data_IF_146405370427
#
_entry.id   IF_146405370427
#
_cell.length_a   1.000
_cell.length_b   1.000
_cell.length_c   1.000
_cell.angle_alpha   90.00
_cell.angle_beta   90.00
_cell.angle_gamma   90.00
#
_symmetry.space_group_name_H-M   'P 1'
#
loop_
_entity.id
_entity.type
_entity.pdbx_description
1 polymer ?
#
# COMPACT_ATOMS: atom_id res chain seq x y z
N UNK A 1 -28.50 -12.95 -3.86
CA UNK A 1 -27.89 -12.63 -3.16
C UNK A 1 -27.83 -11.21 -2.40
N UNK A 2 -27.93 -10.52 -1.33
CA UNK A 2 -27.89 -9.03 -1.13
C UNK A 2 -26.43 -8.68 -1.97
N UNK A 3 -26.08 -7.44 -2.49
CA UNK A 3 -25.20 -7.00 -3.17
C UNK A 3 -23.67 -7.04 -2.20
N UNK A 4 -22.70 -7.50 -1.89
CA UNK A 4 -22.05 -7.29 -0.58
C UNK A 4 -21.60 -5.67 -0.76
N UNK A 5 -21.62 -4.59 -1.50
CA UNK A 5 -21.09 -3.44 -1.30
C UNK A 5 -19.60 -3.45 -1.27
N UNK A 6 -19.09 -2.80 -0.53
CA UNK A 6 -17.20 -2.54 -0.57
C UNK A 6 -16.89 -3.56 0.43
N UNK A 7 -17.69 -4.82 0.87
CA UNK A 7 -16.94 -6.32 1.19
C UNK A 7 -16.14 -7.19 0.08
N UNK A 8 -15.10 -7.55 0.15
CA UNK A 8 -14.75 -8.26 -0.70
C UNK A 8 -15.45 -9.73 -0.76
N UNK A 9 -15.60 -10.45 -1.36
CA UNK A 9 -16.74 -11.48 -1.88
C UNK A 9 -15.96 -12.42 -2.78
N UNK A 10 -16.18 -13.98 -2.88
CA UNK A 10 -15.44 -14.78 -3.61
C UNK A 10 -17.43 -15.28 -3.84
N UNK A 11 -16.73 -16.49 -5.51
CA UNK A 11 -18.07 -16.93 -5.80
C UNK A 11 -18.95 -16.62 -6.67
N UNK A 12 -19.45 -15.16 -6.80
CA UNK A 12 -20.11 -14.73 -7.47
C UNK A 12 -19.62 -13.96 -8.81
N UNK A 13 -20.85 -13.70 -9.99
CA UNK A 13 -20.37 -13.46 -11.32
C UNK A 13 -20.33 -11.53 -11.10
N UNK A 14 -19.12 -11.34 -11.85
CA UNK A 14 -18.81 -9.58 -12.18
C UNK A 14 -19.02 -9.53 -13.29
N UNK A 15 -19.16 -8.13 -13.46
CA UNK A 15 -19.81 -7.51 -14.60
C UNK A 15 -18.97 -6.00 -14.17
N UNK A 16 -18.38 -5.47 -15.60
CA UNK A 16 -17.82 -3.70 -15.58
C UNK A 16 -18.68 -3.37 -17.32
N UNK A 17 -18.13 -2.25 -17.40
CA UNK A 17 -18.79 -1.43 -18.83
C UNK A 17 -17.60 -1.70 -19.51
N UNK A 18 -17.74 -1.97 -20.46
CA UNK A 18 -16.49 -2.52 -21.76
C UNK A 18 -15.77 -1.36 -22.10
N UNK A 19 -15.63 -0.35 -21.65
CA UNK A 19 -14.61 0.70 -21.67
C UNK A 19 -13.57 0.49 -20.24
N UNK A 20 -13.95 -0.01 -19.73
CA UNK A 20 -13.08 -0.39 -18.42
C UNK A 20 -11.93 -1.53 -18.76
N UNK A 21 -11.07 -1.70 -17.85
CA UNK A 21 -10.69 -2.78 -17.78
C UNK A 21 -11.26 -3.68 -17.28
N UNK A 22 -11.11 -5.14 -17.15
CA UNK A 22 -11.45 -6.16 -15.93
C UNK A 22 -10.62 -6.16 -14.49
N UNK A 23 -11.31 -5.48 -13.36
CA UNK A 23 -11.07 -5.40 -12.42
C UNK A 23 -10.71 -3.98 -11.72
N UNK A 24 -11.02 -2.79 -12.51
CA UNK A 24 -10.39 -1.35 -12.32
C UNK A 24 -12.60 -1.16 -11.69
N UNK A 25 -12.90 -1.11 -12.27
CA UNK A 25 -14.73 -1.26 -11.92
C UNK A 25 -15.29 -2.12 -12.14
N UNK A 26 -16.41 -2.75 -10.98
CA UNK A 26 -16.90 -3.87 -11.23
C UNK A 26 -18.39 -3.72 -10.36
N UNK A 27 -18.97 -4.27 -10.47
CA UNK A 27 -20.44 -4.49 -9.75
C UNK A 27 -21.00 -6.10 -10.11
N UNK A 28 -21.40 -6.53 -9.19
CA UNK A 28 -21.79 -7.64 -8.34
C UNK A 28 -23.15 -8.22 -9.56
N UNK A 29 -23.48 -9.15 -9.96
CA UNK A 29 -24.54 -9.64 -10.49
C UNK A 29 -25.64 -9.58 -10.14
N UNK A 30 -26.31 -8.90 -8.34
CA UNK A 30 -27.33 -8.44 -8.10
C UNK A 30 -27.37 -7.68 -8.82
N UNK A 31 -26.50 -6.51 -8.22
CA UNK A 31 -26.61 -4.78 -9.09
C UNK A 31 -26.74 -4.84 -9.92
N UNK A 32 -26.15 -5.73 -11.10
CA UNK A 32 -26.55 -5.59 -12.65
C UNK A 32 -27.58 -6.45 -12.87
N UNK A 33 -28.24 -7.08 -12.13
CA UNK A 33 -30.24 -7.98 -12.82
C UNK A 33 -30.66 -7.11 -12.25
N UNK A 34 -30.41 -5.99 -10.94
CA UNK A 34 -31.61 -5.34 -10.25
C UNK A 34 -31.71 -3.74 -11.15
N UNK A 35 -30.22 -3.29 -11.85
CA UNK A 35 -30.41 -1.49 -12.07
C UNK A 35 -29.93 -1.91 -13.82
N UNK A 36 -29.94 -2.64 -14.08
CA UNK A 36 -28.45 -2.22 -15.29
C UNK A 36 -29.32 -3.60 -16.44
N UNK A 37 -29.74 -4.91 -16.18
CA UNK A 37 -29.96 -5.65 -16.93
C UNK A 37 -31.01 -5.16 -17.93
N UNK A 38 -32.00 -4.55 -17.38
CA UNK A 38 -33.27 -4.53 -18.15
C UNK A 38 -33.14 -2.83 -19.09
N UNK A 39 -32.13 -2.31 -19.06
CA UNK A 39 -31.89 -0.99 -19.34
C UNK A 39 -31.35 -1.06 -20.93
N UNK A 40 -31.79 -0.07 -21.88
CA UNK A 40 -31.04 0.32 -23.55
C UNK A 40 -29.59 0.43 -23.33
N UNK A 41 -28.85 0.84 -22.19
CA UNK A 41 -27.63 0.85 -21.79
C UNK A 41 -26.16 -0.64 -21.60
N UNK A 42 -27.59 -1.32 -21.05
CA UNK A 42 -26.79 -3.01 -20.73
C UNK A 42 -26.20 -3.28 -22.23
N UNK A 43 -26.02 -3.35 -23.28
CA UNK A 43 -24.96 -3.40 -24.45
C UNK A 43 -23.67 -3.25 -24.36
N UNK A 44 -23.80 -2.13 -23.38
CA UNK A 44 -22.36 -1.82 -22.96
C UNK A 44 -21.39 -2.49 -21.85
N UNK A 45 -21.74 -3.65 -21.73
CA UNK A 45 -21.60 -4.34 -20.10
C UNK A 45 -20.79 -5.70 -20.73
N UNK A 46 -20.07 -5.48 -19.96
CA UNK A 46 -19.65 -6.85 -20.25
C UNK A 46 -19.45 -7.88 -18.69
N UNK A 47 -19.85 -9.47 -18.69
CA UNK A 47 -19.87 -10.64 -17.90
C UNK A 47 -17.94 -10.45 -17.38
N UNK A 48 -17.45 -10.38 -16.50
CA UNK A 48 -16.46 -10.76 -16.24
C UNK A 48 -15.54 -11.75 -15.61
N UNK A 49 -16.92 -12.66 -15.72
CA UNK A 49 -17.01 -13.96 -15.15
C UNK A 49 -16.68 -14.22 -13.45
N UNK A 50 -16.71 -15.10 -12.90
CA UNK A 50 -16.75 -15.90 -10.97
C UNK A 50 -15.85 -15.02 -10.60
N UNK A 51 -15.20 -14.41 -10.32
CA UNK A 51 -14.05 -13.91 -9.81
C UNK A 51 -13.83 -13.11 -7.76
N UNK A 52 -12.77 -13.08 -7.16
CA UNK A 52 -13.19 -12.16 -5.93
C UNK A 52 -13.04 -11.02 -6.30
N UNK A 53 -14.09 -9.95 -5.48
CA UNK A 53 -14.24 -8.61 -5.58
C UNK A 53 -14.81 -7.97 -4.78
N UNK A 54 -14.91 -6.60 -4.95
CA UNK A 54 -15.60 -5.73 -3.90
C UNK A 54 -16.86 -5.19 -5.02
N UNK A 55 -17.75 -4.36 -4.76
CA UNK A 55 -18.51 -3.85 -5.56
C UNK A 55 -18.77 -2.45 -5.96
N UNK A 56 -18.39 -2.05 -6.35
CA UNK A 56 -18.05 -0.53 -7.01
C UNK A 56 -19.75 0.30 -7.06
N UNK A 57 -20.92 0.06 -7.16
CA UNK A 57 -21.52 -0.17 -7.52
C UNK A 57 -22.68 0.79 -6.22
N UNK A 58 -22.00 1.92 -6.04
CA UNK A 58 -22.20 3.13 -5.08
C UNK A 58 -23.34 3.46 -4.77
N UNK A 59 -24.32 4.09 -4.08
CA UNK A 59 -25.30 5.14 -4.60
C UNK A 59 -25.20 6.11 -5.60
N UNK A 60 -24.07 6.49 -5.08
CA UNK A 60 -23.64 7.68 -5.88
C UNK A 60 -23.71 6.95 -7.43
N UNK A 61 -22.57 6.14 -7.78
CA UNK A 61 -22.67 5.98 -9.00
C UNK A 61 -24.26 5.11 -9.64
N UNK A 62 -24.93 4.20 -8.81
CA UNK A 62 -26.16 4.65 -9.03
C UNK A 62 -27.35 5.67 -9.79
N UNK A 63 -26.79 6.79 -9.20
CA UNK A 63 -27.42 7.63 -9.67
C UNK A 63 -27.04 8.25 -11.28
N UNK A 64 -25.85 8.51 -11.19
CA UNK A 64 -24.83 8.48 -12.56
C UNK A 64 -25.36 7.32 -13.58
N UNK A 65 -26.06 6.21 -13.44
CA UNK A 65 -25.72 5.47 -14.40
C UNK A 65 -27.21 5.83 -14.48
N UNK A 66 -28.50 5.86 -13.85
CA UNK A 66 -29.69 6.92 -14.05
C UNK A 66 -29.65 7.36 -14.72
N UNK A 67 -29.13 8.48 -14.77
CA UNK A 67 -28.81 10.08 -15.51
C UNK A 67 -28.09 9.45 -16.91
N UNK A 68 -27.19 8.75 -16.91
CA UNK A 68 -27.15 8.20 -18.31
C UNK A 68 -28.47 7.10 -19.16
N UNK A 69 -28.97 6.60 -18.28
CA UNK A 69 -30.09 5.53 -18.73
C UNK A 69 -31.38 6.65 -19.16
N UNK A 70 -31.36 7.76 -18.42
CA UNK A 70 -32.87 8.53 -18.37
C UNK A 70 -32.13 9.11 -20.27
N UNK A 71 -31.26 9.38 -20.51
CA UNK A 71 -30.82 10.35 -21.52
C UNK A 71 -30.48 9.13 -22.79
N UNK A 72 -29.78 8.09 -22.63
CA UNK A 72 -29.95 6.95 -23.39
C UNK A 72 -28.51 7.58 -23.74
N UNK A 73 -27.49 7.57 -23.10
CA UNK A 73 -26.17 8.43 -23.26
C UNK A 73 -25.35 7.86 -21.92
N UNK A 74 -24.49 6.70 -22.74
CA UNK A 74 -23.06 5.96 -22.01
C UNK A 74 -22.11 6.82 -21.65
N UNK A 75 -21.83 8.12 -22.61
CA UNK A 75 -20.58 8.81 -22.58
C UNK A 75 -21.17 9.80 -21.20
N UNK A 76 -22.05 9.76 -20.49
CA UNK A 76 -22.45 10.43 -19.39
C UNK A 76 -21.79 9.64 -18.02
N UNK A 77 -21.85 8.18 -18.29
CA UNK A 77 -21.96 7.57 -16.91
C UNK A 77 -19.70 7.32 -17.27
N UNK A 78 -19.40 7.27 -19.00
CA UNK A 78 -18.26 6.96 -18.97
C UNK A 78 -17.24 8.54 -17.99
N UNK A 79 -17.94 9.78 -18.63
CA UNK A 79 -17.67 11.01 -17.82
C UNK A 79 -17.47 11.11 -16.30
N UNK A 80 -18.47 10.52 -15.81
CA UNK A 80 -17.93 10.19 -14.48
C UNK A 80 -16.92 9.28 -13.78
N UNK A 81 -16.32 8.17 -14.68
CA UNK A 81 -16.13 6.94 -14.37
C UNK A 81 -14.77 6.91 -14.79
N UNK A 82 -14.48 7.41 -15.69
CA UNK A 82 -13.22 7.55 -16.14
C UNK A 82 -11.98 8.56 -15.16
N UNK A 83 -12.47 9.97 -15.14
CA UNK A 83 -11.48 10.22 -13.88
C UNK A 83 -11.23 9.93 -12.62
N UNK A 84 -12.31 9.22 -12.41
CA UNK A 84 -12.07 8.55 -10.93
C UNK A 84 -11.13 7.32 -11.37
N UNK A 85 -11.25 6.60 -12.65
CA UNK A 85 -10.04 5.57 -12.56
C UNK A 85 -8.61 5.83 -12.95
N UNK A 86 -8.54 6.70 -13.54
CA UNK A 86 -7.08 7.79 -13.39
C UNK A 86 -7.06 7.96 -12.28
N UNK A 87 -7.72 8.70 -11.08
CA UNK A 87 -6.97 8.98 -9.87
C UNK A 87 -6.59 7.80 -9.30
N UNK A 88 -7.44 6.99 -9.59
CA UNK A 88 -7.26 5.19 -8.52
C UNK A 88 -5.65 4.63 -9.20
N UNK A 89 -5.61 4.98 -10.67
CA UNK A 89 -4.57 3.88 -11.45
C UNK A 89 -3.21 5.13 -10.90
N UNK A 90 -3.77 6.12 -10.37
CA UNK A 90 -2.21 7.24 -10.06
C UNK A 90 -2.13 6.54 -8.84
N UNK A 91 -3.12 6.46 -7.59
CA UNK A 91 -3.20 6.49 -6.48
C UNK A 91 -2.33 5.24 -6.14
N UNK A 92 -2.38 3.86 -7.17
CA UNK A 92 -2.07 2.39 -7.20
C UNK A 92 -0.54 2.84 -7.43
N UNK A 93 -0.29 3.16 -8.78
CA UNK A 93 0.85 3.31 -9.12
C UNK A 93 2.20 4.23 -7.77
N UNK A 94 1.42 5.07 -7.64
CA UNK A 94 2.44 5.73 -5.92
C UNK A 94 2.73 4.14 -5.38
N UNK A 95 1.30 4.09 -4.62
CA UNK A 95 1.33 2.56 -3.63
C UNK A 95 2.43 1.71 -3.95
N UNK A 96 2.75 1.15 -5.51
CA UNK A 96 3.58 0.67 -5.63
C UNK A 96 5.09 0.72 -5.63
N UNK A 97 5.39 2.28 -6.11
CA UNK A 97 6.22 2.77 -5.82
C UNK A 97 7.05 2.89 -4.20
N UNK A 98 5.75 2.98 -3.46
CA UNK A 98 6.06 3.01 -1.86
C UNK A 98 6.67 1.67 -0.95
N UNK A 99 5.85 0.52 -2.13
CA UNK A 99 6.23 -0.46 -1.35
C UNK A 99 7.39 -1.56 -2.03
N UNK A 100 8.03 -0.51 -2.66
CA UNK A 100 9.25 -0.74 -3.19
C UNK A 100 10.11 -0.34 -2.33
N UNK A 101 9.99 1.16 -2.21
CA UNK A 101 11.09 1.50 -1.08
C UNK A 101 11.13 1.24 0.20
N UNK A 102 9.59 1.08 0.89
CA UNK A 102 9.49 0.38 2.08
C UNK A 102 10.17 -1.38 2.15
N UNK A 103 10.46 -2.53 0.96
CA UNK A 103 11.30 -3.25 0.76
C UNK A 103 12.72 -3.06 0.75
N UNK A 104 12.82 -1.91 0.30
CA UNK A 104 14.69 -1.44 0.31
C UNK A 104 15.38 -0.84 1.54
N UNK A 105 13.87 -0.13 2.36
CA UNK A 105 14.18 0.40 3.66
C UNK A 105 14.08 -0.57 5.09
N UNK A 106 13.65 -1.76 4.78
CA UNK A 106 14.04 -2.97 5.59
C UNK A 106 14.45 -3.63 5.10
N UNK A 107 15.20 -4.31 3.75
CA UNK A 107 16.78 -4.58 3.59
C UNK A 107 17.94 -3.76 4.68
N UNK A 108 18.08 -2.51 3.89
CA UNK A 108 18.80 -1.87 4.56
C UNK A 108 18.98 -1.64 6.49
N UNK A 109 17.78 -1.57 6.63
CA UNK A 109 17.46 -2.01 8.80
C UNK A 109 17.97 -3.07 8.80
N UNK A 110 17.58 -4.07 8.04
CA UNK A 110 17.86 -5.54 8.20
C UNK A 110 19.69 -5.39 8.61
N UNK A 111 20.05 -5.05 7.06
CA UNK A 111 21.88 -4.79 7.30
C UNK A 111 22.49 -4.30 8.32
N UNK A 112 21.74 -2.95 9.00
CA UNK A 112 22.29 -2.41 9.71
C UNK A 112 22.70 -2.95 10.83
N UNK A 113 20.84 -3.52 11.78
CA UNK A 113 20.94 -4.56 12.85
C UNK A 113 21.97 -5.68 12.76
N UNK A 114 22.50 -6.31 11.39
CA UNK A 114 23.14 -7.72 11.48
C UNK A 114 25.22 -6.76 11.62
N UNK A 115 24.94 -5.10 10.94
CA UNK A 115 25.95 -4.92 11.38
C UNK A 115 26.73 -4.27 12.86
N UNK A 116 25.79 -4.04 13.77
CA UNK A 116 25.89 -3.34 14.71
C UNK A 116 26.50 -4.80 15.74
N UNK A 117 25.25 -5.83 15.45
CA UNK A 117 25.53 -7.49 16.06
C UNK A 117 27.32 -7.33 16.43
N UNK A 118 27.43 -7.58 14.94
CA UNK A 118 29.42 -7.72 14.76
C UNK A 118 29.55 -6.66 15.77
N UNK A 119 29.83 -5.56 15.66
CA UNK A 119 30.53 -4.50 16.26
C UNK A 119 30.08 -4.32 17.69
N UNK A 120 29.62 -5.19 18.19
CA UNK A 120 28.93 -5.39 19.22
C UNK A 120 29.96 -6.59 19.89
N UNK A 121 30.11 -7.69 19.33
CA UNK A 121 30.91 -9.33 19.13
C UNK A 121 32.13 -8.64 19.63
N UNK A 122 32.82 -7.75 18.24
CA UNK A 122 34.41 -7.08 18.75
C UNK A 122 34.56 -6.62 19.63
N UNK A 123 33.69 -5.54 20.34
CA UNK A 123 33.60 -4.97 20.97
C UNK A 123 33.72 -5.77 22.52
N UNK A 124 32.89 -6.72 22.40
CA UNK A 124 32.98 -7.45 24.12
C UNK A 124 34.53 -8.49 24.14
N UNK A 125 35.08 -9.37 22.68
CA UNK A 125 35.97 -9.58 22.74
C UNK A 125 37.52 -8.82 22.53
N UNK A 126 37.47 -7.78 22.65
CA UNK A 126 38.56 -6.52 22.86
C UNK A 126 38.65 -6.64 24.07
N UNK A 127 37.67 -6.33 25.39
CA UNK A 127 37.79 -6.31 26.37
C UNK A 127 38.57 -7.67 27.12
N UNK A 128 38.23 -8.72 26.72
CA UNK A 128 38.62 -9.52 27.09
C UNK A 128 40.33 -10.02 26.68
N UNK A 129 40.62 -9.17 25.71
CA UNK A 129 42.48 -9.63 25.55
C UNK A 129 43.07 -8.40 26.08
N UNK A 130 42.39 -7.58 26.92
CA UNK A 130 43.14 -5.99 27.52
C UNK A 130 43.65 -6.54 28.72
N UNK A 131 43.66 -7.57 29.36
CA UNK A 131 44.33 -8.45 30.55
C UNK A 131 45.70 -7.80 31.09
N UNK A 132 46.37 -6.48 30.31
CA UNK A 132 47.23 -6.32 30.55
C UNK A 132 47.88 -4.42 30.21
N UNK A 133 48.15 -3.87 31.10
CA UNK A 133 48.78 -2.40 31.18
C UNK A 133 49.11 -1.55 29.90
N UNK A 134 47.91 -1.70 28.71
CA UNK A 134 47.97 -1.03 27.85
C UNK A 134 47.42 0.81 28.03
N UNK A 135 48.00 1.63 27.26
CA UNK A 135 47.14 2.72 27.42
C UNK A 135 45.60 3.06 27.13
N UNK A 136 44.74 3.27 28.00
CA UNK A 136 43.36 3.41 28.23
C UNK A 136 43.35 4.44 26.74
N UNK A 137 43.13 4.14 25.64
CA UNK A 137 42.43 5.26 24.90
C UNK A 137 41.06 5.61 24.98
N UNK A 138 41.08 6.79 25.71
CA UNK A 138 39.43 7.36 25.56
C UNK A 138 38.61 7.44 24.49
N UNK A 139 37.50 6.37 24.21
CA UNK A 139 36.85 7.07 22.65
C UNK A 139 35.69 7.77 23.14
N UNK A 140 35.18 8.67 22.51
CA UNK A 140 33.56 9.23 22.32
C UNK A 140 32.65 9.82 21.83
N UNK A 141 31.77 9.61 21.29
CA UNK A 141 30.87 10.02 20.52
C UNK A 141 29.78 10.45 21.18
N UNK A 142 29.09 11.54 20.26
CA UNK A 142 28.06 12.47 20.46
C UNK A 142 28.28 12.01 22.44
N UNK A 143 28.89 13.00 22.98
CA UNK A 143 29.01 13.26 24.22
C UNK A 143 29.50 12.88 25.29
N UNK A 144 29.04 10.85 24.61
CA UNK A 144 29.48 9.68 25.74
C UNK A 144 30.37 9.16 25.03
N UNK A 145 31.18 8.40 26.18
CA UNK A 145 32.35 7.90 26.87
C UNK A 145 32.25 5.98 26.32
N UNK A 146 33.14 5.53 25.35
CA UNK A 146 33.56 4.32 24.85
C UNK A 146 34.25 3.45 25.37
N UNK A 147 34.25 2.44 25.61
CA UNK A 147 35.33 1.68 26.10
C UNK A 147 36.31 0.70 24.97
N UNK A 148 35.88 1.26 23.38
CA UNK A 148 35.81 0.47 22.31
C UNK A 148 36.22 1.08 20.96
N UNK A 149 36.89 1.57 20.10
CA UNK A 149 36.15 1.65 18.91
C UNK A 149 34.97 0.88 18.78
N UNK A 150 34.88 -0.03 18.46
CA UNK A 150 33.68 -1.04 18.17
C UNK A 150 32.72 -0.89 18.71
N UNK A 151 32.78 -0.17 20.09
CA UNK A 151 31.26 0.26 20.77
C UNK A 151 31.07 1.37 20.19
N UNK A 152 32.09 2.83 19.69
CA UNK A 152 31.66 4.08 18.65
C UNK A 152 30.74 3.53 17.54
N UNK A 153 31.19 2.63 16.75
CA UNK A 153 30.61 2.24 15.59
C UNK A 153 30.00 1.41 15.96
N UNK A 154 28.86 0.85 16.71
CA UNK A 154 27.93 0.17 17.22
C UNK A 154 26.91 1.05 17.54
N UNK A 155 27.04 2.26 18.17
CA UNK A 155 26.44 3.60 18.35
C UNK A 155 26.40 4.56 17.04
N UNK A 156 27.18 4.45 16.63
CA UNK A 156 27.10 5.25 15.11
C UNK A 156 25.57 4.40 14.37
N UNK A 157 25.53 2.75 13.97
CA UNK A 157 25.03 2.60 13.80
C UNK A 157 23.55 2.36 14.07
N UNK A 158 23.81 2.19 15.92
CA UNK A 158 22.32 2.36 16.26
C UNK A 158 21.43 3.69 15.86
N UNK A 159 21.87 4.70 15.64
CA UNK A 159 21.30 5.98 15.07
C UNK A 159 20.64 5.73 14.20
N UNK A 160 21.49 5.23 12.96
CA UNK A 160 20.97 5.12 11.68
C UNK A 160 19.90 3.61 11.82
N UNK A 161 20.33 2.92 12.43
CA UNK A 161 18.67 1.81 12.73
C UNK A 161 17.14 2.69 13.22
N UNK A 162 17.29 3.88 13.82
CA UNK A 162 16.37 4.55 14.94
C UNK A 162 16.01 5.51 13.80
N UNK A 163 16.60 6.20 12.58
CA UNK A 163 16.45 7.03 11.78
C UNK A 163 15.49 6.12 10.38
N UNK A 164 16.48 4.71 10.17
CA UNK A 164 15.42 3.99 9.42
C UNK A 164 14.00 3.77 9.77
N UNK A 165 14.20 3.27 10.77
CA UNK A 165 13.15 2.76 11.61
C UNK A 165 11.71 4.15 11.58
N UNK A 166 12.29 5.36 11.41
CA UNK A 166 11.14 6.29 11.39
C UNK A 166 10.92 6.71 9.85
N UNK A 167 12.10 6.14 9.14
CA UNK A 167 11.39 6.42 7.91
C UNK A 167 10.11 5.24 7.57
N UNK A 168 10.76 3.92 7.71
CA UNK A 168 10.00 2.88 7.56
C UNK A 168 8.72 3.18 8.00
N UNK A 169 8.19 3.66 9.33
CA UNK A 169 7.05 4.40 9.85
C UNK A 169 6.41 4.81 9.57
N UNK A 170 6.85 6.48 8.72
CA UNK A 170 5.95 7.15 7.54
C UNK A 170 5.80 6.22 6.66
N UNK A 171 6.38 5.74 5.75
CA UNK A 171 6.16 4.87 4.54
C UNK A 171 4.62 4.40 4.85
N UNK A 172 4.98 2.97 6.01
CA UNK A 172 3.81 2.26 6.28
C UNK A 172 2.36 3.41 6.47
N UNK A 173 2.50 4.46 7.16
CA UNK A 173 1.77 5.02 7.16
C UNK A 173 0.94 6.16 6.41
N UNK A 174 1.82 6.27 5.36
CA UNK A 174 1.58 6.74 3.60
C UNK A 174 0.61 5.72 3.15
N UNK A 175 1.10 4.11 3.14
CA UNK A 175 0.68 3.08 2.28
C UNK A 175 -0.77 3.09 2.64
N UNK A 176 -1.08 3.01 4.46
CA UNK A 176 -2.28 3.04 4.74
C UNK A 176 -3.36 4.26 4.43
N UNK A 177 -2.77 5.39 3.92
CA UNK A 177 -3.59 6.61 3.61
C UNK A 177 -4.20 6.19 2.09
N UNK A 178 -3.46 5.90 1.32
CA UNK A 178 -3.57 5.76 -0.07
C UNK A 178 -4.55 4.15 -0.12
N UNK A 179 -4.23 2.82 1.08
CA UNK A 179 -5.11 2.14 0.91
C UNK A 179 -7.17 2.60 0.77
N UNK A 180 -7.21 3.60 2.48
CA UNK A 180 -8.28 3.75 2.88
C UNK A 180 -8.80 4.90 1.15
N UNK A 181 -7.83 5.84 0.97
CA UNK A 181 -8.26 6.70 -0.41
C UNK A 181 -8.88 5.86 -1.44
N UNK A 182 -8.07 4.49 -1.84
CA UNK A 182 -8.43 4.03 -3.03
C UNK A 182 -10.13 3.20 -2.49
N UNK A 183 -10.03 2.78 -1.19
CA UNK A 183 -11.33 2.20 -0.79
C UNK A 183 -12.38 2.71 -0.66
N UNK A 184 -12.52 4.13 -0.54
CA UNK A 184 -13.33 5.09 -0.36
C UNK A 184 -13.50 5.64 -1.96
N UNK A 185 -12.71 5.30 -3.08
CA UNK A 185 -12.93 6.35 -4.30
C UNK A 185 -14.33 6.27 -4.81
N UNK A 186 -15.45 5.21 -4.48
CA UNK A 186 -16.51 5.19 -4.87
C UNK A 186 -17.72 5.77 -4.10
N UNK A 187 -17.39 6.11 -2.88
CA UNK A 187 -18.56 6.13 -1.51
C UNK A 187 -18.44 7.67 -1.32
#
# INVERSE_FOLDING_TARGET
MPCPGSNCVDGITWYSPNFTQPGEFAFCGECYNQFIRNTTLNVYMRNDGIQSGNCDFSSNVKQQWLIAVSRNDINIFRGYVEPRLGHIRELRDRMDRLQVILSQELQRKEFLIISQHNYNIMASTSKLRLGGDEPSYEYSFNGSRYNSSSSVEAARIQIQIDESSRIFNNYLAELRLLEHEISNSWY
#
